data_IF_871442470069
#
_entry.id   IF_871442470069
#
_cell.length_a   1.000
_cell.length_b   1.000
_cell.length_c   1.000
_cell.angle_alpha   90.00
_cell.angle_beta   90.00
_cell.angle_gamma   90.00
#
_symmetry.space_group_name_H-M   'P 1'
#
loop_
_entity.id
_entity.type
_entity.pdbx_description
1 polymer ?
#
# COMPACT_ATOMS: atom_id res chain seq x y z
N UNK A 1 -34.80 6.29 26.73
CA UNK A 1 -33.41 6.25 25.68
C UNK A 1 -32.43 7.25 25.90
N UNK A 2 -31.50 7.38 26.29
CA UNK A 2 -30.96 8.56 26.39
C UNK A 2 -29.79 9.07 25.06
N UNK A 3 -30.34 9.91 24.75
CA UNK A 3 -29.10 10.16 23.18
C UNK A 3 -27.43 10.20 23.71
N UNK A 4 -27.05 10.67 24.77
CA UNK A 4 -25.45 9.98 25.24
C UNK A 4 -25.01 9.09 25.25
N UNK A 5 -26.03 7.72 25.28
CA UNK A 5 -26.27 6.57 25.25
C UNK A 5 -25.67 6.21 23.78
N UNK A 6 -26.19 6.55 22.77
CA UNK A 6 -26.19 6.38 21.43
C UNK A 6 -24.43 7.20 21.08
N UNK A 7 -23.92 8.28 21.47
CA UNK A 7 -23.51 9.20 21.13
C UNK A 7 -21.74 8.29 21.54
N UNK A 8 -21.82 7.77 22.95
CA UNK A 8 -20.78 6.89 23.23
C UNK A 8 -21.04 5.68 22.47
N UNK A 9 -21.91 5.15 22.03
CA UNK A 9 -21.76 4.01 21.51
C UNK A 9 -21.26 3.76 20.18
N UNK A 10 -21.35 5.10 19.58
CA UNK A 10 -21.16 5.73 18.16
C UNK A 10 -19.45 5.51 18.13
N UNK A 11 -19.23 5.96 19.18
CA UNK A 11 -17.58 6.34 19.28
C UNK A 11 -16.70 5.18 19.46
N UNK A 12 -17.31 3.81 20.52
CA UNK A 12 -17.05 2.38 20.36
C UNK A 12 -17.45 1.53 19.77
N UNK A 13 -18.48 1.71 18.71
CA UNK A 13 -18.46 1.31 17.45
C UNK A 13 -16.95 1.23 16.57
N UNK A 14 -16.60 -0.45 16.54
CA UNK A 14 -15.32 -0.39 15.08
C UNK A 14 -15.76 0.33 13.95
N UNK A 15 -16.32 1.82 13.80
CA UNK A 15 -16.53 2.38 13.09
C UNK A 15 -15.61 3.69 12.95
N UNK A 16 -15.03 4.01 14.11
CA UNK A 16 -14.09 5.14 14.31
C UNK A 16 -12.84 4.77 13.45
N UNK A 17 -12.40 5.49 12.22
CA UNK A 17 -11.33 5.08 11.37
C UNK A 17 -10.25 5.06 12.35
N UNK A 18 -9.65 4.06 12.34
CA UNK A 18 -8.14 4.09 12.89
C UNK A 18 -7.32 4.95 12.48
N UNK A 19 -7.19 5.33 11.23
CA UNK A 19 -6.29 6.31 10.33
C UNK A 19 -6.92 7.33 9.78
N UNK A 20 -6.22 8.32 9.91
CA UNK A 20 -6.68 9.45 9.23
C UNK A 20 -6.58 9.15 7.50
N UNK A 21 -7.57 9.91 6.65
CA UNK A 21 -7.08 9.94 4.98
C UNK A 21 -5.36 10.31 5.29
N UNK A 22 -4.87 11.18 5.67
CA UNK A 22 -3.64 11.42 5.75
C UNK A 22 -2.72 11.06 5.83
N UNK A 23 -2.64 9.79 6.81
CA UNK A 23 -2.24 8.60 7.45
C UNK A 23 -2.39 7.62 6.41
N UNK A 24 -3.71 7.04 5.88
CA UNK A 24 -3.45 6.37 4.97
C UNK A 24 -3.05 6.87 3.72
N UNK A 25 -3.03 8.22 2.94
CA UNK A 25 -2.67 8.62 2.37
C UNK A 25 -0.67 8.49 3.16
N UNK A 26 -0.19 8.29 3.63
CA UNK A 26 1.14 8.29 3.94
C UNK A 26 2.01 6.93 3.59
N UNK A 27 1.01 6.13 4.15
CA UNK A 27 0.98 4.72 3.86
C UNK A 27 0.94 3.97 2.26
N UNK A 28 -0.18 4.67 2.01
CA UNK A 28 0.00 4.52 0.47
C UNK A 28 1.16 4.59 -0.07
N UNK A 29 1.64 6.11 0.16
CA UNK A 29 3.16 6.30 -1.18
C UNK A 29 4.01 5.17 -0.15
N UNK A 30 3.98 5.07 1.10
CA UNK A 30 4.81 3.81 1.76
C UNK A 30 5.14 2.88 0.56
N UNK A 31 3.95 2.11 0.40
CA UNK A 31 3.28 1.20 -0.34
C UNK A 31 4.19 1.10 -1.74
N UNK A 32 3.88 2.28 -2.10
CA UNK A 32 4.29 2.66 -3.62
C UNK A 32 5.71 2.63 -3.70
N UNK A 33 6.79 3.48 -3.22
CA UNK A 33 7.74 3.39 -2.57
C UNK A 33 8.46 1.96 -2.58
N UNK A 34 8.11 0.63 -1.82
CA UNK A 34 8.14 -0.30 -1.72
C UNK A 34 7.90 -0.63 -3.11
N UNK A 35 6.95 -0.97 -3.23
CA UNK A 35 6.81 -1.55 -5.11
C UNK A 35 7.64 -0.77 -5.84
N UNK A 36 7.79 0.17 -6.10
CA UNK A 36 8.75 0.63 -7.20
C UNK A 36 10.38 0.26 -7.02
N UNK A 37 10.76 -0.13 -5.44
CA UNK A 37 12.34 -0.79 -4.78
C UNK A 37 11.87 -2.10 -5.50
N UNK A 38 10.40 -2.88 -5.35
CA UNK A 38 10.76 -4.53 -5.69
C UNK A 38 10.90 -4.27 -6.89
N UNK A 39 10.27 -3.15 -8.31
CA UNK A 39 10.66 -3.84 -9.57
C UNK A 39 12.38 -3.72 -9.99
N UNK A 40 12.80 -2.63 -9.59
CA UNK A 40 13.93 -2.39 -9.39
C UNK A 40 15.14 -2.94 -9.07
N UNK A 41 14.40 -3.67 -7.98
CA UNK A 41 15.19 -4.64 -7.18
C UNK A 41 15.28 -6.21 -8.17
N UNK A 42 14.04 -6.55 -8.64
CA UNK A 42 14.11 -7.82 -9.58
C UNK A 42 14.71 -7.91 -11.10
N UNK A 43 14.97 -6.58 -11.60
CA UNK A 43 16.00 -6.07 -12.80
C UNK A 43 17.05 -6.17 -12.07
N UNK A 44 17.68 -5.63 -10.62
CA UNK A 44 19.18 -6.09 -10.62
C UNK A 44 19.33 -7.55 -10.19
N UNK A 45 18.56 -8.16 -10.00
CA UNK A 45 18.00 -10.03 -9.57
C UNK A 45 18.65 -10.32 -10.86
N UNK A 46 18.29 -10.22 -11.64
CA UNK A 46 18.01 -10.82 -13.05
C UNK A 46 19.51 -10.71 -13.44
N UNK A 47 20.18 -9.36 -13.29
CA UNK A 47 21.27 -9.05 -13.85
C UNK A 47 22.54 -10.09 -12.94
N UNK A 48 22.49 -10.07 -11.72
CA UNK A 48 23.20 -10.58 -10.82
C UNK A 48 23.17 -12.07 -11.42
N UNK A 49 22.13 -12.85 -11.60
CA UNK A 49 22.10 -14.06 -12.15
C UNK A 49 22.91 -14.16 -13.55
N UNK A 50 22.58 -13.35 -14.34
CA UNK A 50 23.15 -13.44 -15.79
C UNK A 50 24.85 -13.57 -15.59
N UNK A 51 25.16 -12.42 -14.61
CA UNK A 51 26.51 -12.62 -14.19
C UNK A 51 27.17 -13.70 -13.35
N UNK A 52 26.63 -14.54 -12.89
CA UNK A 52 26.41 -16.06 -11.89
C UNK A 52 27.26 -15.14 -11.15
N UNK A 53 26.71 -14.01 -10.21
CA UNK A 53 27.45 -13.67 -8.94
C UNK A 53 26.93 -13.84 -7.68
N UNK A 54 28.17 -13.99 -6.68
CA UNK A 54 27.43 -14.24 -5.93
C UNK A 54 26.35 -14.44 -4.45
N UNK A 55 25.89 -12.81 -4.61
CA UNK A 55 24.57 -12.29 -4.05
C UNK A 55 23.45 -13.28 -5.15
N UNK A 56 23.37 -13.51 -5.64
CA UNK A 56 22.40 -14.19 -6.83
C UNK A 56 21.25 -14.66 -5.99
N UNK A 57 21.83 -15.57 -4.97
CA UNK A 57 21.13 -16.25 -4.67
C UNK A 57 20.49 -15.50 -2.99
N UNK A 58 21.28 -14.90 -2.95
CA UNK A 58 19.97 -13.42 -1.64
C UNK A 58 18.98 -12.33 -2.38
N UNK A 59 19.39 -12.42 -3.16
CA UNK A 59 18.45 -11.43 -4.37
C UNK A 59 17.20 -12.07 -4.70
N UNK A 60 17.57 -13.48 -5.17
CA UNK A 60 16.80 -14.16 -5.60
C UNK A 60 15.37 -14.88 -4.27
N UNK A 61 15.55 -14.55 -2.91
CA UNK A 61 15.09 -15.09 -2.29
C UNK A 61 14.24 -14.00 -1.41
N UNK A 62 14.71 -12.41 -1.94
CA UNK A 62 13.86 -11.24 -1.36
C UNK A 62 13.28 -11.18 -2.24
N UNK A 63 13.01 -11.75 -3.56
CA UNK A 63 12.20 -11.38 -4.62
C UNK A 63 10.78 -12.46 -4.72
N UNK A 64 11.29 -13.64 -3.59
CA UNK A 64 9.92 -14.25 -3.48
C UNK A 64 9.41 -14.22 -1.98
N UNK A 65 10.08 -13.45 -1.43
CA UNK A 65 9.18 -12.89 0.05
C UNK A 65 8.33 -11.86 -0.24
N UNK A 66 9.37 -11.02 -0.67
CA UNK A 66 8.44 -9.40 -0.66
C UNK A 66 7.21 -9.43 -1.44
N UNK A 67 7.13 -9.67 -2.88
CA UNK A 67 5.27 -9.15 -3.16
C UNK A 67 4.58 -10.22 -2.32
N UNK A 68 4.29 -10.50 -2.09
CA UNK A 68 3.31 -11.53 -0.80
C UNK A 68 2.62 -10.49 0.26
N UNK A 69 3.58 -9.76 0.97
CA UNK A 69 3.77 -9.02 2.32
C UNK A 69 2.84 -7.58 0.96
N UNK A 70 3.51 -7.10 0.39
CA UNK A 70 3.34 -5.80 -0.59
C UNK A 70 1.78 -6.12 -1.30
N UNK A 71 1.59 -7.26 -1.66
CA UNK A 71 0.46 -7.26 -2.45
C UNK A 71 -0.79 -7.37 -0.89
N UNK A 72 -0.44 -8.24 0.48
CA UNK A 72 -1.34 -8.26 1.56
C UNK A 72 -1.68 -6.44 1.65
N UNK A 73 -0.24 -5.51 2.23
CA UNK A 73 -0.38 -4.53 2.36
C UNK A 73 -1.05 -3.43 1.45
N UNK A 74 -1.35 -3.79 -0.44
CA UNK A 74 -2.42 -3.51 -1.24
C UNK A 74 -3.61 -3.67 -0.96
N UNK A 75 -4.49 -4.66 -0.42
CA UNK A 75 -5.25 -5.18 -0.28
C UNK A 75 -6.19 -4.61 0.93
N UNK A 76 -5.15 -4.15 2.01
CA UNK A 76 -5.81 -3.20 3.26
C UNK A 76 -5.63 -1.58 2.37
N UNK A 77 -4.78 -1.24 2.24
CA UNK A 77 -5.30 0.09 1.87
C UNK A 77 -5.74 0.38 0.58
N UNK A 78 -6.33 -0.73 -0.11
CA UNK A 78 -7.37 -0.47 -1.33
C UNK A 78 -8.56 -0.44 -0.70
N UNK A 79 -8.95 -1.41 0.16
CA UNK A 79 -10.46 -1.28 1.25
C UNK A 79 -10.77 -0.46 2.20
N UNK A 80 -9.63 0.56 2.91
CA UNK A 80 -9.78 1.43 3.61
C UNK A 80 -9.67 2.82 3.02
N UNK A 81 -9.21 2.36 1.66
CA UNK A 81 -9.08 4.14 0.82
C UNK A 81 -10.17 3.67 -0.18
N UNK A 82 -11.29 3.31 0.30
CA UNK A 82 -12.55 2.84 -0.88
C UNK A 82 -13.32 4.09 -1.23
N UNK A 83 -13.10 4.88 -0.09
CA UNK A 83 -14.26 5.89 0.09
C UNK A 83 -13.36 7.40 -0.98
N UNK A 84 -12.62 7.23 -0.54
CA UNK A 84 -11.41 8.36 -1.08
C UNK A 84 -11.75 8.51 -2.97
N UNK A 85 -12.31 9.47 -3.42
CA UNK A 85 -12.61 9.86 -4.88
C UNK A 85 -11.27 9.98 -5.29
N UNK A 86 -11.43 9.58 -6.72
CA UNK A 86 -9.63 9.73 -7.52
C UNK A 86 -10.56 11.25 -8.06
N UNK A 87 -9.82 12.05 -8.44
CA UNK A 87 -10.17 13.42 -9.14
C UNK A 87 -8.70 13.63 -9.89
N UNK A 88 -8.66 12.82 -11.17
CA UNK A 88 -7.48 12.94 -12.28
C UNK A 88 -6.74 14.27 -12.45
N UNK A 89 -7.97 15.36 -12.67
CA UNK A 89 -7.20 16.83 -12.64
C UNK A 89 -6.83 17.04 -11.34
N UNK A 90 -6.57 16.93 -10.21
CA UNK A 90 -6.16 17.37 -9.33
C UNK A 90 -4.98 17.38 -8.94
N UNK A 91 -4.02 17.85 -8.96
CA UNK A 91 -2.68 17.44 -9.02
C UNK A 91 -2.16 17.43 -7.14
N UNK A 92 -2.91 16.24 -6.37
CA UNK A 92 -2.85 16.10 -5.25
C UNK A 92 -1.77 14.67 -4.87
N UNK A 93 -1.26 14.22 -3.69
CA UNK A 93 -0.67 13.22 -3.37
C UNK A 93 -1.68 12.34 -3.56
N UNK A 94 -3.01 12.33 -3.36
CA UNK A 94 -4.14 11.16 -3.98
C UNK A 94 -3.98 10.48 -5.05
N UNK A 95 -4.44 11.88 -6.46
CA UNK A 95 -4.72 11.62 -7.45
C UNK A 95 -3.11 10.67 -8.52
N UNK A 96 -1.98 11.14 -7.21
CA UNK A 96 -0.50 10.06 -7.98
C UNK A 96 -0.55 9.32 -7.53
N UNK A 97 -1.13 8.50 -6.34
CA UNK A 97 -0.62 7.26 -5.58
C UNK A 97 -2.03 6.24 -6.25
N UNK A 98 -3.32 6.48 -6.06
CA UNK A 98 -4.33 6.07 -6.04
C UNK A 98 -4.54 5.02 -8.02
N UNK A 99 -3.93 5.75 -8.92
CA UNK A 99 -4.23 4.90 -9.98
C UNK A 99 -3.43 3.71 -10.07
N UNK A 100 -1.89 3.67 -9.27
CA UNK A 100 -1.33 2.40 -8.87
C UNK A 100 -2.04 1.55 -8.02
N UNK A 101 -2.50 2.00 -6.87
CA UNK A 101 -2.97 1.29 -5.79
C UNK A 101 -4.09 0.47 -6.28
N UNK A 102 -4.66 1.27 -7.32
CA UNK A 102 -5.92 0.46 -7.41
C UNK A 102 -5.90 -0.66 -8.89
N UNK A 103 -4.93 -0.25 -9.96
CA UNK A 103 -4.37 -1.04 -11.30
C UNK A 103 -4.95 -2.61 -10.81
N UNK A 104 -5.48 -3.50 -11.05
CA UNK A 104 -5.52 -4.63 -11.51
C UNK A 104 -4.52 -5.28 -12.17
N UNK A 105 -3.26 -5.65 -11.44
CA UNK A 105 -2.59 -6.07 -12.01
C UNK A 105 -3.07 -7.86 -12.80
#
# INVERSE_FOLDING_TARGET
MDAGVLVLAVQQSPITKQFTDNELCTLAWLWRAGNVMLIAYQNVTHLLQDAEHGEAGHFTSIEQEYPQILNRARAILVRETAHVKLQPWQDDKWSRVLPYLRQIC
#
